data_IF_746537596440
#
_entry.id   IF_746537596440
#
_cell.length_a   1.000
_cell.length_b   1.000
_cell.length_c   1.000
_cell.angle_alpha   90.00
_cell.angle_beta   90.00
_cell.angle_gamma   90.00
#
_symmetry.space_group_name_H-M   'P 1'
#
loop_
_entity.id
_entity.type
_entity.pdbx_description
1 polymer ?
#
# COMPACT_ATOMS: atom_id res chain seq x y z
N UNK A 1 -1.29 64.66 30.49
CA UNK A 1 -0.72 64.94 29.19
C UNK A 1 -0.34 63.61 28.34
N UNK A 2 -1.08 63.17 26.90
CA UNK A 2 -0.55 62.02 26.38
C UNK A 2 0.73 61.70 25.98
N UNK A 3 1.01 60.02 26.06
CA UNK A 3 1.44 59.58 24.63
C UNK A 3 1.24 58.51 24.86
N UNK A 4 0.59 57.74 23.67
CA UNK A 4 0.74 56.41 23.51
C UNK A 4 1.35 56.28 22.78
N UNK A 5 2.22 54.77 22.53
CA UNK A 5 3.16 54.01 21.40
C UNK A 5 2.91 52.40 22.33
N UNK A 6 2.33 52.12 21.14
CA UNK A 6 2.20 50.35 21.02
C UNK A 6 3.69 50.39 20.26
N UNK A 7 4.24 49.22 20.66
CA UNK A 7 4.89 48.28 19.86
C UNK A 7 4.83 46.87 19.67
N UNK A 8 4.05 46.24 19.01
CA UNK A 8 4.08 45.12 18.32
C UNK A 8 5.26 44.19 18.25
N UNK A 9 5.71 42.79 18.74
CA UNK A 9 6.48 42.47 18.70
C UNK A 9 5.94 41.00 17.57
N UNK A 10 6.21 41.24 16.06
CA UNK A 10 5.84 40.01 15.39
C UNK A 10 6.53 38.80 15.69
N UNK A 11 5.55 37.93 15.99
CA UNK A 11 6.50 36.70 16.30
C UNK A 11 5.94 36.19 14.80
N UNK A 12 7.76 35.58 14.44
CA UNK A 12 8.08 35.53 13.42
C UNK A 12 7.37 33.86 13.13
N UNK A 13 6.52 33.58 12.70
CA UNK A 13 6.27 31.81 12.41
C UNK A 13 7.13 31.46 11.22
N UNK A 14 8.49 30.94 11.95
CA UNK A 14 9.26 30.07 10.85
C UNK A 14 8.49 28.93 10.18
N UNK A 15 7.86 29.36 9.19
CA UNK A 15 7.28 28.20 7.78
C UNK A 15 8.29 27.01 7.77
N UNK A 16 8.58 26.15 8.21
CA UNK A 16 8.99 24.84 7.63
C UNK A 16 9.29 24.59 6.58
N UNK A 17 9.88 25.35 5.55
CA UNK A 17 9.57 25.22 4.54
C UNK A 17 10.62 23.86 4.02
N UNK A 18 9.64 23.22 2.73
CA UNK A 18 9.97 21.71 2.70
C UNK A 18 11.16 21.76 2.69
N UNK A 19 11.56 20.28 3.54
CA UNK A 19 12.89 19.47 3.28
C UNK A 19 13.03 19.38 1.55
N UNK A 20 14.04 19.56 0.84
CA UNK A 20 14.13 19.43 -0.76
C UNK A 20 14.49 18.77 -0.68
N UNK A 21 14.35 17.52 -1.48
CA UNK A 21 14.47 16.15 -2.02
C UNK A 21 16.24 16.39 -1.89
N UNK A 22 17.42 15.27 -1.13
CA UNK A 22 18.46 14.72 -1.13
C UNK A 22 17.87 13.64 -2.51
N UNK A 23 18.64 13.68 -3.51
CA UNK A 23 18.53 12.09 -4.43
C UNK A 23 18.30 11.38 -3.73
N UNK A 24 17.85 10.21 -3.43
CA UNK A 24 17.93 8.78 -2.69
C UNK A 24 18.50 7.76 -3.54
N UNK A 25 19.20 8.35 -4.83
CA UNK A 25 19.36 7.20 -6.30
C UNK A 25 18.27 7.41 -6.86
N UNK A 26 18.57 6.79 -8.09
CA UNK A 26 17.63 6.43 -8.98
C UNK A 26 16.83 5.68 -9.10
N UNK A 27 15.60 5.48 -9.65
CA UNK A 27 14.42 4.74 -9.25
C UNK A 27 15.13 3.48 -10.87
N UNK A 28 14.68 2.24 -10.29
CA UNK A 28 14.70 1.07 -11.25
C UNK A 28 13.27 0.11 -11.22
N UNK A 29 13.13 -0.25 -12.46
CA UNK A 29 11.71 -1.23 -12.83
C UNK A 29 11.89 -2.03 -12.33
N UNK A 30 12.81 -2.83 -11.70
CA UNK A 30 12.86 -3.89 -10.72
C UNK A 30 12.63 -3.79 -9.13
N UNK A 31 12.37 -2.40 -8.36
CA UNK A 31 12.41 -1.55 -7.28
C UNK A 31 11.25 -2.69 -7.01
N UNK A 32 11.06 -2.69 -5.14
CA UNK A 32 10.09 -2.64 -4.85
C UNK A 32 8.27 -2.30 -4.99
N UNK A 33 8.38 -0.99 -5.03
CA UNK A 33 7.44 0.18 -5.56
C UNK A 33 7.00 -0.66 -6.83
N UNK A 34 7.57 -0.39 -7.92
CA UNK A 34 6.83 -0.75 -9.18
C UNK A 34 6.68 -2.73 -9.45
N UNK A 35 7.41 -3.59 -8.44
CA UNK A 35 6.64 -4.59 -8.43
C UNK A 35 5.02 -5.11 -7.45
N UNK A 36 4.95 -3.84 -6.58
CA UNK A 36 3.72 -3.64 -6.08
C UNK A 36 2.46 -3.12 -7.17
N UNK A 37 2.97 -2.23 -8.07
CA UNK A 37 1.77 -1.38 -8.74
C UNK A 37 2.77 -1.96 -10.55
N UNK A 38 2.20 -3.20 -11.13
CA UNK A 38 2.65 -3.34 -12.50
C UNK A 38 1.79 -2.84 -13.36
N UNK A 39 0.89 -2.20 -13.54
CA UNK A 39 0.21 -0.90 -14.63
C UNK A 39 1.01 0.15 -14.18
N UNK A 40 1.31 0.43 -12.93
CA UNK A 40 2.50 1.84 -12.92
C UNK A 40 3.70 1.61 -13.03
N UNK A 41 4.47 0.61 -13.21
CA UNK A 41 6.02 -0.02 -14.14
C UNK A 41 5.81 0.22 -15.18
N UNK A 42 4.28 -0.29 -15.90
CA UNK A 42 4.38 -0.29 -17.57
C UNK A 42 4.61 1.22 -18.09
N UNK A 43 3.08 1.96 -16.95
CA UNK A 43 3.07 3.48 -18.07
C UNK A 43 4.28 4.06 -17.57
N UNK A 44 5.26 3.63 -16.51
CA UNK A 44 6.87 4.77 -15.79
C UNK A 44 7.57 4.35 -16.80
N UNK A 45 7.90 2.99 -17.29
CA UNK A 45 8.86 2.13 -18.15
C UNK A 45 8.66 2.60 -19.43
N UNK A 46 7.85 1.59 -20.18
CA UNK A 46 7.45 0.90 -21.18
C UNK A 46 6.29 1.95 -22.34
N UNK A 47 5.70 3.04 -21.50
CA UNK A 47 4.48 3.71 -22.43
C UNK A 47 5.39 5.19 -23.11
N UNK A 48 5.20 4.78 -24.75
CA UNK A 48 6.12 6.06 -25.54
C UNK A 48 5.55 7.06 -25.60
N UNK A 49 4.28 7.56 -23.92
CA UNK A 49 4.05 8.73 -24.54
C UNK A 49 4.77 9.31 -22.92
N UNK A 50 4.55 8.84 -21.71
CA UNK A 50 4.99 8.64 -20.46
C UNK A 50 6.51 8.99 -20.66
N UNK A 51 7.24 8.12 -21.87
CA UNK A 51 8.86 8.08 -21.64
C UNK A 51 9.15 9.61 -22.40
N UNK A 52 8.63 10.20 -23.15
CA UNK A 52 9.12 11.13 -23.91
C UNK A 52 8.45 12.87 -23.20
N UNK A 53 7.84 12.24 -21.27
CA UNK A 53 7.23 13.43 -20.80
C UNK A 53 8.80 14.18 -20.10
N UNK A 54 8.43 15.03 -19.93
CA UNK A 54 9.54 16.43 -19.45
C UNK A 54 9.67 16.31 -18.24
N UNK A 55 8.55 15.85 -17.70
CA UNK A 55 8.38 15.80 -15.81
C UNK A 55 7.41 14.53 -15.95
N UNK A 56 8.16 13.65 -15.13
CA UNK A 56 7.38 12.17 -15.04
C UNK A 56 7.43 11.90 -13.07
N UNK A 57 6.19 12.24 -12.75
CA UNK A 57 6.09 12.42 -11.12
C UNK A 57 5.43 10.98 -10.41
N UNK A 58 5.70 10.08 -9.39
CA UNK A 58 4.66 8.94 -8.54
C UNK A 58 4.46 9.99 -7.07
N UNK A 59 3.02 9.50 -6.68
CA UNK A 59 2.81 9.95 -5.86
C UNK A 59 2.20 8.40 -4.94
N UNK A 60 2.77 8.19 -3.53
CA UNK A 60 2.11 6.87 -2.77
C UNK A 60 1.91 7.39 -1.48
N UNK A 61 0.65 6.58 -0.84
CA UNK A 61 0.58 7.06 0.35
C UNK A 61 1.62 6.57 1.52
N UNK A 62 2.08 7.90 2.06
CA UNK A 62 2.81 7.40 3.08
C UNK A 62 2.81 6.95 5.03
N UNK A 63 3.36 6.72 5.98
CA UNK A 63 4.53 5.48 5.51
C UNK A 63 4.31 4.33 4.53
N UNK A 64 5.58 3.40 4.59
CA UNK A 64 5.46 2.16 3.46
C UNK A 64 3.88 1.30 4.22
N UNK A 65 3.55 1.51 5.01
CA UNK A 65 2.50 0.34 5.48
C UNK A 65 1.17 1.08 4.48
N UNK A 66 1.30 2.36 4.34
CA UNK A 66 -0.16 3.11 3.67
C UNK A 66 -0.06 2.91 1.67
N UNK A 67 1.02 2.80 1.23
CA UNK A 67 1.08 2.27 -0.35
C UNK A 67 0.59 1.02 -0.94
N UNK A 68 -0.71 0.67 -0.75
CA UNK A 68 -1.53 0.27 -1.21
C UNK A 68 -2.19 0.75 -2.27
N UNK A 69 -1.94 1.98 -2.84
CA UNK A 69 -2.87 3.12 -4.04
C UNK A 69 -1.65 3.50 -4.69
N UNK A 70 -1.62 4.18 -5.79
CA UNK A 70 -0.59 5.25 -6.05
C UNK A 70 -1.49 5.96 -7.14
N UNK A 71 -0.79 7.16 -7.44
CA UNK A 71 -1.15 7.90 -8.53
C UNK A 71 0.42 8.25 -9.33
N UNK A 72 0.41 8.74 -10.44
CA UNK A 72 1.21 9.56 -10.79
C UNK A 72 0.96 10.53 -12.20
N UNK A 73 1.77 11.19 -12.21
CA UNK A 73 1.64 12.78 -13.56
C UNK A 73 2.94 12.57 -14.38
N UNK A 74 2.41 13.24 -15.66
CA UNK A 74 3.81 13.11 -16.52
C UNK A 74 3.06 14.67 -17.42
N UNK A 75 4.29 15.47 -18.16
CA UNK A 75 3.97 16.24 -18.66
C UNK A 75 5.03 16.28 -20.13
N UNK A 76 4.38 17.39 -20.98
CA UNK A 76 5.47 17.30 -22.20
C UNK A 76 6.05 18.55 -22.09
N UNK A 77 5.83 19.36 -20.90
CA UNK A 77 6.28 20.96 -21.35
C UNK A 77 5.38 21.81 -21.27
N UNK A 78 4.21 21.70 -20.66
CA UNK A 78 2.92 22.29 -20.38
C UNK A 78 2.77 23.35 -19.43
N UNK A 79 3.53 21.59 -18.22
CA UNK A 79 3.45 22.13 -16.95
C UNK A 79 4.61 22.26 -16.32
N UNK A 80 4.60 23.08 -15.29
CA UNK A 80 5.64 23.06 -14.26
C UNK A 80 6.22 21.46 -13.42
N UNK A 81 7.30 21.27 -13.40
CA UNK A 81 7.46 20.04 -12.18
C UNK A 81 6.44 20.47 -10.87
N UNK A 82 6.18 21.75 -10.32
CA UNK A 82 5.42 21.64 -8.77
C UNK A 82 4.44 21.03 -9.31
N UNK A 83 3.81 21.97 -10.49
CA UNK A 83 2.12 21.42 -11.24
C UNK A 83 1.79 19.88 -11.54
N UNK A 84 2.71 19.26 -11.64
CA UNK A 84 3.10 17.71 -12.00
C UNK A 84 2.89 16.90 -10.72
N UNK A 85 3.91 17.60 -9.77
CA UNK A 85 3.62 16.94 -8.46
C UNK A 85 2.17 17.28 -8.09
N UNK A 86 1.81 18.43 -7.59
CA UNK A 86 0.53 19.01 -6.83
C UNK A 86 -0.51 17.85 -7.56
N UNK A 87 -0.54 17.86 -8.89
CA UNK A 87 -1.51 16.87 -9.55
C UNK A 87 -1.78 15.31 -9.18
N UNK A 88 -0.18 14.95 -8.99
CA UNK A 88 0.02 13.36 -8.76
C UNK A 88 -0.09 12.97 -7.21
N UNK A 89 -0.17 14.35 -6.35
CA UNK A 89 -0.31 14.26 -4.77
C UNK A 89 -2.08 14.22 -4.82
N UNK A 90 -2.31 15.34 -5.18
CA UNK A 90 -3.97 15.80 -5.49
C UNK A 90 -4.73 14.08 -5.79
N UNK A 91 -3.80 13.88 -6.89
CA UNK A 91 -4.97 12.85 -7.67
C UNK A 91 -4.84 10.99 -6.21
N UNK A 92 -3.76 10.95 -6.26
CA UNK A 92 -3.62 10.41 -4.56
C UNK A 92 -4.23 10.51 -3.92
N UNK A 93 -4.19 11.63 -3.19
CA UNK A 93 -5.07 11.61 -1.96
C UNK A 93 -6.80 11.32 -1.92
N UNK A 94 -6.91 11.92 -3.56
CA UNK A 94 -8.30 11.46 -3.82
C UNK A 94 -8.67 9.83 -3.98
N UNK A 95 -7.93 9.38 -4.95
CA UNK A 95 -8.24 7.92 -4.48
C UNK A 95 -8.02 7.57 -2.74
N UNK A 96 -7.09 7.72 -1.93
CA UNK A 96 -7.06 7.37 -0.58
C UNK A 96 -8.21 7.84 0.16
N UNK A 97 -9.07 8.59 -0.38
CA UNK A 97 -10.27 9.12 0.34
C UNK A 97 -11.30 8.25 -0.24
N UNK A 98 -11.22 7.94 -1.26
CA UNK A 98 -12.38 6.95 -2.45
C UNK A 98 -12.32 5.36 -1.25
N UNK A 99 -11.30 4.90 -0.88
CA UNK A 99 -10.68 3.85 -0.64
C UNK A 99 -11.39 3.04 0.87
N UNK A 100 -11.05 4.56 1.76
CA UNK A 100 -11.34 4.89 3.08
C UNK A 100 -10.14 5.05 3.85
N UNK A 101 -10.19 5.57 5.19
CA UNK A 101 -9.06 5.31 5.98
C UNK A 101 -8.78 3.89 6.43
N UNK A 102 -7.32 3.80 6.26
CA UNK A 102 -6.54 2.41 6.85
C UNK A 102 -6.38 2.12 7.93
N UNK A 103 -7.15 3.09 9.00
CA UNK A 103 -7.59 3.79 10.45
C UNK A 103 -7.18 2.06 11.12
N UNK A 104 -8.23 1.09 10.98
CA UNK A 104 -7.97 -0.33 11.67
C UNK A 104 -7.07 -1.22 10.99
N UNK A 105 -6.46 -0.95 10.03
CA UNK A 105 -5.32 -1.65 9.81
C UNK A 105 -3.73 -1.43 10.58
N UNK A 106 -3.50 -0.16 10.90
CA UNK A 106 -2.20 0.26 11.61
C UNK A 106 -2.34 1.42 12.10
N UNK A 107 -3.62 2.15 12.47
CA UNK A 107 -3.90 3.69 12.93
C UNK A 107 -2.96 4.37 12.94
N UNK A 108 -2.17 4.62 11.82
CA UNK A 108 -1.46 5.54 10.89
C UNK A 108 -2.03 6.35 10.03
N UNK A 109 -1.27 7.70 10.39
CA UNK A 109 -1.43 9.05 9.57
C UNK A 109 -1.67 8.63 7.95
N UNK A 110 -1.76 8.17 7.14
CA UNK A 110 -1.70 8.22 5.78
C UNK A 110 -1.77 9.13 4.75
N UNK A 111 -0.70 9.58 4.66
CA UNK A 111 -0.42 10.81 3.91
C UNK A 111 -0.11 10.60 1.84
N UNK A 112 -0.61 11.28 1.28
CA UNK A 112 0.08 11.52 -0.24
C UNK A 112 1.42 11.86 -0.17
N UNK A 113 2.65 11.68 -0.73
CA UNK A 113 3.90 12.20 -0.90
C UNK A 113 4.31 11.55 -2.36
N UNK A 114 4.86 12.51 -3.10
CA UNK A 114 6.28 12.32 -4.48
C UNK A 114 6.78 11.41 -3.31
N UNK A 115 7.27 10.64 -4.21
CA UNK A 115 8.19 9.51 -4.02
C UNK A 115 9.46 9.34 -5.06
N UNK A 116 9.11 9.60 -6.21
CA UNK A 116 9.86 9.31 -7.59
C UNK A 116 9.27 10.70 -8.14
N UNK A 117 10.28 11.46 -8.74
CA UNK A 117 10.72 12.61 -9.51
C UNK A 117 11.65 12.32 -10.26
N UNK A 118 11.20 12.57 -11.62
CA UNK A 118 12.26 12.33 -12.76
C UNK A 118 13.32 11.38 -12.68
N UNK A 119 12.67 10.01 -12.24
CA UNK A 119 13.64 8.81 -11.95
C UNK A 119 14.42 8.77 -10.82
N UNK A 120 14.41 9.58 -9.64
CA UNK A 120 14.86 10.22 -8.78
C UNK A 120 14.12 9.69 -7.33
N UNK A 121 14.29 9.19 -6.59
CA UNK A 121 13.77 8.94 -5.41
C UNK A 121 13.97 10.39 -4.94
N UNK A 122 12.48 10.91 -4.30
CA UNK A 122 12.31 12.25 -3.62
C UNK A 122 12.69 11.75 -2.16
N UNK A 123 12.32 10.55 -1.33
CA UNK A 123 12.28 10.14 0.01
C UNK A 123 13.26 8.60 0.35
N UNK A 124 13.52 8.96 1.12
CA UNK A 124 14.64 7.67 1.74
C UNK A 124 14.12 6.32 1.49
N UNK A 125 14.87 5.71 0.95
CA UNK A 125 14.30 4.53 0.20
C UNK A 125 13.84 3.41 0.96
N UNK A 126 14.03 3.56 2.43
CA UNK A 126 13.97 2.56 3.48
C UNK A 126 12.59 2.62 4.24
N UNK A 127 12.13 4.43 3.74
CA UNK A 127 10.81 4.21 3.99
C UNK A 127 9.56 4.01 3.02
N UNK A 128 10.45 3.22 2.01
CA UNK A 128 9.75 2.70 0.87
C UNK A 128 9.60 1.30 0.76
N UNK A 129 8.42 0.72 -0.07
CA UNK A 129 8.26 -0.85 -0.11
C UNK A 129 9.39 -1.37 -0.45
N UNK A 130 9.99 -2.23 0.65
CA UNK A 130 11.42 -3.27 0.53
C UNK A 130 10.66 -4.80 -0.02
N UNK A 131 9.55 -5.01 -0.17
CA UNK A 131 8.65 -6.18 -0.56
C UNK A 131 7.70 -6.15 -1.02
N UNK A 132 7.00 -6.59 -1.80
CA UNK A 132 5.57 -7.04 -2.36
C UNK A 132 4.72 -6.52 -0.76
N UNK A 133 3.97 -6.10 -0.28
CA UNK A 133 3.13 -5.77 0.73
C UNK A 133 1.99 -5.26 0.64
N UNK A 134 1.32 -5.39 1.75
CA UNK A 134 -0.40 -5.06 1.60
C UNK A 134 -1.11 -5.07 2.80
N UNK A 135 -2.05 -4.00 3.12
CA UNK A 135 -3.06 -4.18 4.42
C UNK A 135 -3.63 -5.90 4.07
N UNK A 136 -3.95 -6.37 5.46
CA UNK A 136 -4.26 -7.83 5.34
C UNK A 136 -5.49 -7.25 6.83
N UNK A 137 -6.41 -8.43 5.88
CA UNK A 137 -8.00 -8.62 6.57
C UNK A 137 -8.10 -10.21 6.63
N UNK A 138 -8.32 -10.79 7.51
CA UNK A 138 -8.63 -12.32 7.65
C UNK A 138 -9.57 -12.14 8.64
N UNK A 139 -10.55 -12.75 7.74
CA UNK A 139 -12.11 -12.90 8.82
C UNK A 139 -12.34 -14.32 8.74
N UNK A 140 -12.68 -14.99 10.54
CA UNK A 140 -12.32 -16.45 10.70
C UNK A 140 -13.87 -16.39 11.86
N UNK A 141 -14.07 -17.40 12.19
CA UNK A 141 -15.05 -18.10 12.97
C UNK A 141 -14.33 -18.61 13.83
N UNK A 142 -14.09 -17.43 15.58
CA UNK A 142 -13.40 -18.67 16.51
C UNK A 142 -14.42 -19.75 16.81
N UNK A 143 -13.72 -20.65 17.72
CA UNK A 143 -13.99 -21.80 18.42
C UNK A 143 -15.10 -21.71 18.71
N UNK A 144 -16.00 -20.85 19.02
CA UNK A 144 -17.29 -20.27 19.77
C UNK A 144 -18.37 -20.01 19.38
N UNK A 145 -18.08 -20.03 17.81
CA UNK A 145 -18.45 -19.82 16.28
C UNK A 145 -19.12 -18.13 15.76
N UNK A 146 -17.97 -17.02 16.80
CA UNK A 146 -18.01 -15.84 16.43
C UNK A 146 -17.20 -15.64 15.36
N UNK A 147 -17.74 -14.60 14.87
CA UNK A 147 -17.01 -13.68 13.51
C UNK A 147 -15.81 -12.55 14.05
N UNK A 148 -14.73 -13.30 13.69
CA UNK A 148 -13.55 -12.70 14.45
C UNK A 148 -12.57 -12.05 13.05
N UNK A 149 -11.87 -11.13 13.71
CA UNK A 149 -11.26 -10.52 12.38
C UNK A 149 -9.73 -10.31 12.70
N UNK A 150 -9.03 -10.48 11.80
CA UNK A 150 -7.24 -9.85 12.41
C UNK A 150 -7.03 -9.22 11.17
N UNK A 151 -6.44 -7.92 11.05
CA UNK A 151 -6.08 -6.83 10.34
C UNK A 151 -4.09 -6.72 10.97
N UNK A 152 -3.32 -6.37 9.65
CA UNK A 152 -2.40 -6.51 9.85
C UNK A 152 -1.31 -5.95 8.27
N UNK A 153 -0.41 -6.82 8.43
CA UNK A 153 0.33 -6.04 7.12
C UNK A 153 1.12 -7.89 6.87
N UNK A 154 0.21 -7.91 5.33
CA UNK A 154 1.31 -8.75 4.52
C UNK A 154 2.60 -8.64 3.97
N UNK A 155 3.57 -9.46 4.02
CA UNK A 155 5.04 -9.35 3.28
C UNK A 155 5.13 -10.45 2.60
N UNK A 156 5.59 -10.12 1.55
CA UNK A 156 5.89 -11.39 0.91
C UNK A 156 7.24 -11.22 -0.53
N UNK A 157 7.85 -12.07 -0.57
CA UNK A 157 9.37 -11.92 -0.92
C UNK A 157 9.20 -12.12 -2.39
N UNK A 158 7.91 -12.07 -3.43
CA UNK A 158 7.61 -12.54 -4.69
C UNK A 158 6.68 -12.22 -5.33
N UNK A 159 6.58 -12.33 -6.30
CA UNK A 159 4.93 -12.14 -7.20
C UNK A 159 4.23 -13.07 -7.05
N UNK A 160 3.54 -13.24 -6.12
CA UNK A 160 1.38 -13.97 -6.68
C UNK A 160 1.07 -14.28 -7.75
N UNK A 161 1.31 -15.23 -8.10
CA UNK A 161 0.91 -15.29 -9.56
C UNK A 161 2.24 -15.59 -10.89
N UNK A 162 3.11 -14.99 -10.63
CA UNK A 162 4.61 -15.43 -11.18
C UNK A 162 5.60 -15.96 -10.81
N UNK A 163 6.11 -16.48 -9.47
CA UNK A 163 7.11 -17.73 -8.96
C UNK A 163 5.63 -18.54 -8.36
N UNK A 164 6.24 -19.76 -8.65
CA UNK A 164 5.58 -20.75 -8.48
C UNK A 164 5.33 -21.14 -6.99
N UNK A 165 5.95 -20.88 -6.51
CA UNK A 165 5.39 -20.48 -4.56
C UNK A 165 5.83 -19.40 -4.34
N UNK A 166 5.07 -18.62 -3.16
CA UNK A 166 5.45 -17.16 -2.38
C UNK A 166 4.98 -17.63 -1.20
N UNK A 167 6.29 -17.58 -0.66
CA UNK A 167 6.02 -17.41 1.14
C UNK A 167 5.59 -15.72 1.63
N UNK A 168 4.33 -15.79 2.31
CA UNK A 168 4.63 -14.77 2.79
C UNK A 168 4.11 -14.89 4.49
N UNK A 169 4.69 -13.42 5.09
CA UNK A 169 3.80 -13.15 6.63
C UNK A 169 3.19 -12.17 7.06
N UNK A 170 2.81 -12.75 7.95
CA UNK A 170 1.74 -11.30 8.49
C UNK A 170 2.01 -10.71 9.90
N UNK A 171 2.36 -9.30 9.58
CA UNK A 171 2.83 -8.64 11.24
C UNK A 171 1.30 -7.90 11.36
N UNK A 172 1.35 -7.71 12.63
CA UNK A 172 0.06 -6.65 13.21
C UNK A 172 0.42 -5.49 13.81
N UNK A 173 -0.69 -4.80 13.84
CA UNK A 173 -0.22 -3.29 13.81
C UNK A 173 0.64 -3.14 14.65
N UNK A 174 0.91 -3.79 16.00
CA UNK A 174 2.22 -3.55 16.30
C UNK A 174 3.71 -3.78 16.09
N UNK A 175 3.83 -4.71 14.84
CA UNK A 175 5.03 -5.21 14.68
C UNK A 175 5.02 -6.17 14.71
N UNK A 176 4.29 -6.99 15.55
CA UNK A 176 4.66 -8.48 16.20
C UNK A 176 4.33 -9.31 14.45
N UNK A 177 4.91 -10.84 14.38
CA UNK A 177 4.79 -11.68 13.72
C UNK A 177 3.57 -12.31 14.20
N UNK A 178 2.42 -12.53 13.58
CA UNK A 178 1.24 -13.16 13.85
C UNK A 178 0.69 -14.43 13.27
N UNK A 179 0.97 -14.39 11.90
CA UNK A 179 1.10 -15.14 10.76
C UNK A 179 1.79 -15.12 10.07
N UNK A 180 2.12 -16.74 9.14
CA UNK A 180 2.89 -17.46 7.92
C UNK A 180 2.51 -18.06 6.99
N UNK A 181 2.56 -18.35 6.02
CA UNK A 181 2.02 -18.94 4.75
C UNK A 181 2.72 -18.88 3.02
N UNK A 182 2.17 -19.62 2.88
CA UNK A 182 2.49 -19.89 1.20
C UNK A 182 1.24 -19.77 0.34
N UNK A 183 1.62 -19.34 -0.85
CA UNK A 183 0.67 -19.33 -1.90
C UNK A 183 1.47 -20.25 -2.91
N UNK A 184 0.90 -21.19 -3.46
CA UNK A 184 1.56 -22.24 -4.67
C UNK A 184 0.41 -21.56 -5.73
N UNK A 185 1.44 -21.40 -7.01
CA UNK A 185 -0.25 -20.88 -8.12
C UNK A 185 -0.46 -22.09 -8.48
N UNK A 186 -2.10 -22.01 -9.24
CA UNK A 186 -1.92 -22.90 -10.21
C UNK A 186 -1.96 -22.11 -11.96
N UNK A 187 -2.60 -21.34 -11.83
CA UNK A 187 -2.53 -20.44 -12.77
C UNK A 187 -1.77 -18.63 -12.35
N UNK A 188 -1.64 -17.90 -13.48
CA UNK A 188 -1.23 -16.45 -13.72
C UNK A 188 -2.26 -15.55 -12.29
N UNK A 189 -3.32 -16.16 -11.91
CA UNK A 189 -4.01 -14.95 -11.05
C UNK A 189 -5.18 -15.91 -9.82
N UNK A 190 -4.65 -17.28 -9.74
CA UNK A 190 -5.12 -18.42 -8.78
C UNK A 190 -4.19 -19.27 -8.54
N UNK A 191 -4.85 -20.26 -7.40
CA UNK A 191 -4.24 -21.04 -6.60
C UNK A 191 -4.24 -22.02 -5.08
N UNK A 192 -3.24 -22.05 -4.68
CA UNK A 192 -3.44 -23.06 -3.61
C UNK A 192 -2.85 -22.07 -2.52
N UNK A 193 -3.72 -21.40 -1.22
CA UNK A 193 -2.83 -20.68 -0.32
C UNK A 193 -3.18 -22.01 1.41
N UNK A 194 -1.95 -22.02 1.77
CA UNK A 194 -1.72 -22.39 3.32
C UNK A 194 -1.54 -21.25 4.40
N UNK A 195 -1.78 -21.21 5.29
CA UNK A 195 -1.51 -20.06 6.44
C UNK A 195 -1.78 -20.96 7.73
N UNK A 196 -0.18 -20.65 8.92
CA UNK A 196 -0.89 -20.56 10.37
C UNK A 196 -0.07 -19.38 11.17
N UNK A 197 -1.31 -19.01 11.83
CA UNK A 197 -1.06 -18.15 12.98
C UNK A 197 -0.96 -18.62 14.07
N UNK A 198 -0.03 -17.73 15.33
CA UNK A 198 -0.14 -17.72 16.46
C UNK A 198 0.92 -19.41 16.93
N UNK A 199 2.01 -19.56 16.29
CA UNK A 199 2.54 -20.52 16.99
C UNK A 199 1.83 -21.62 16.36
N UNK A 200 0.50 -21.87 14.97
CA UNK A 200 0.07 -23.38 14.83
C UNK A 200 -1.40 -23.29 15.29
N UNK A 201 -1.51 -22.34 16.15
CA UNK A 201 -2.71 -22.76 17.12
C UNK A 201 -4.33 -22.28 16.11
N UNK A 202 -3.90 -21.68 15.31
CA UNK A 202 -4.52 -21.01 13.99
C UNK A 202 -4.44 -21.53 12.75
N UNK A 203 -4.81 -22.11 11.92
CA UNK A 203 -4.34 -22.87 10.48
C UNK A 203 -5.55 -22.47 9.80
N UNK A 204 -5.17 -22.25 8.27
CA UNK A 204 -6.00 -22.50 7.65
C UNK A 204 -5.09 -23.07 6.02
N UNK A 205 -6.08 -23.63 5.14
CA UNK A 205 -5.93 -23.80 3.39
C UNK A 205 -7.01 -23.56 2.71
N UNK A 206 -6.80 -23.26 1.58
CA UNK A 206 -7.82 -23.55 0.65
C UNK A 206 -7.19 -23.18 -0.53
N UNK A 207 -8.03 -22.04 -1.33
CA UNK A 207 -7.63 -21.41 -2.93
C UNK A 207 -7.25 -19.70 -2.53
N UNK A 208 -6.95 -19.32 -3.23
CA UNK A 208 -6.79 -17.97 -3.68
C UNK A 208 -7.05 -17.74 -5.06
N UNK A 209 -7.27 -16.19 -5.17
CA UNK A 209 -7.60 -15.04 -6.65
C UNK A 209 -7.34 -14.17 -6.64
N UNK A 210 -6.31 -13.57 -7.31
CA UNK A 210 -5.93 -12.14 -7.80
C UNK A 210 -7.18 -11.10 -7.94
N UNK A 211 -7.08 -10.16 -7.80
CA UNK A 211 -8.49 -9.48 -8.10
C UNK A 211 -7.53 -8.07 -8.76
N UNK A 212 -8.16 -7.65 -9.82
CA UNK A 212 -7.19 -6.58 -10.82
C UNK A 212 -8.40 -5.35 -10.75
N UNK A 213 -8.35 -4.22 -10.53
CA UNK A 213 -9.03 -3.50 -10.60
C UNK A 213 -9.90 -3.22 -9.33
N UNK A 214 -11.82 -2.96 -9.26
CA UNK A 214 -12.56 -1.97 -8.38
C UNK A 214 -12.45 -2.86 -7.57
N UNK A 215 -12.38 -2.20 -6.33
CA UNK A 215 -11.98 -1.24 -5.89
C UNK A 215 -10.51 -0.48 -6.40
N UNK A 216 -9.49 -1.59 -5.68
CA UNK A 216 -8.19 -1.40 -6.15
C UNK A 216 -7.60 -3.27 -6.13
N UNK A 217 -6.00 -3.23 -6.72
CA UNK A 217 -6.14 -4.51 -6.52
C UNK A 217 -5.39 -5.46 -5.35
N UNK A 218 -6.14 -6.24 -5.79
CA UNK A 218 -5.93 -7.17 -4.50
C UNK A 218 -6.00 -9.03 -4.64
N UNK A 219 -5.95 -9.75 -3.58
CA UNK A 219 -5.77 -10.56 -3.36
C UNK A 219 -7.15 -11.15 -2.30
N UNK A 220 -7.55 -12.39 -2.34
CA UNK A 220 -8.81 -13.25 -1.56
C UNK A 220 -8.14 -14.81 -1.68
N UNK A 221 -7.79 -15.46 -0.89
CA UNK A 221 -7.79 -16.33 -0.20
C UNK A 221 -9.09 -17.03 0.76
N UNK A 222 -9.73 -17.76 0.05
CA UNK A 222 -11.01 -18.27 1.15
C UNK A 222 -10.41 -20.28 1.32
N UNK A 223 -10.68 -20.70 2.44
CA UNK A 223 -10.11 -21.78 2.86
C UNK A 223 -10.96 -22.19 4.19
N UNK A 224 -10.88 -23.21 4.63
CA UNK A 224 -11.22 -23.57 6.00
C UNK A 224 -10.33 -23.57 7.03
N UNK A 225 -10.10 -23.85 8.36
CA UNK A 225 -9.75 -24.23 9.74
C UNK A 225 -9.67 -25.48 9.72
N UNK A 226 -8.46 -26.50 10.16
CA UNK A 226 -9.13 -27.95 10.43
C UNK A 226 -10.10 -28.31 10.56
N UNK A 227 -10.86 -27.40 11.48
CA UNK A 227 -12.29 -27.67 12.22
C UNK A 227 -13.41 -27.64 11.41
N UNK A 228 -13.23 -27.10 10.19
CA UNK A 228 -14.30 -26.93 8.91
C UNK A 228 -14.44 -25.57 8.77
N UNK A 229 -14.61 -24.80 9.94
CA UNK A 229 -14.63 -23.09 9.86
C UNK A 229 -14.09 -22.64 9.20
N UNK A 230 -14.90 -21.49 8.24
CA UNK A 230 -14.26 -20.50 6.85
C UNK A 230 -13.78 -19.79 7.35
N UNK A 231 -12.44 -19.56 6.29
CA UNK A 231 -11.95 -18.62 6.27
C UNK A 231 -11.65 -17.56 5.48
N UNK A 232 -11.42 -16.33 5.41
CA UNK A 232 -11.73 -15.44 4.36
C UNK A 232 -10.16 -14.58 4.75
N UNK A 233 -9.17 -14.49 3.95
CA UNK A 233 -8.14 -13.18 4.23
C UNK A 233 -8.12 -12.58 2.63
N UNK A 234 -7.45 -11.24 3.33
CA UNK A 234 -8.07 -10.46 1.97
C UNK A 234 -6.49 -9.94 1.76
N UNK A 235 -5.77 -9.68 0.92
CA UNK A 235 -4.53 -8.51 1.50
C UNK A 235 -4.61 -7.53 -0.11
N UNK A 236 -4.26 -6.13 0.31
CA UNK A 236 -4.15 -5.56 -0.72
C UNK A 236 -5.54 -3.85 -0.21
N UNK A 237 -6.42 -4.79 0.57
CA UNK A 237 -7.71 -4.03 0.89
C UNK A 237 -7.59 -2.97 1.97
N UNK A 238 -8.06 -1.61 2.07
CA UNK A 238 -8.38 -0.88 3.66
C UNK A 238 -9.72 -2.36 4.56
N UNK A 239 -9.38 -2.06 5.59
CA UNK A 239 -10.21 -3.23 7.08
C UNK A 239 -11.29 -2.72 6.54
N UNK A 240 -12.11 -1.75 6.30
CA UNK A 240 -13.16 -1.38 5.59
C UNK A 240 -14.34 -1.83 5.00
N UNK A 241 -13.02 -1.83 3.69
CA UNK A 241 -13.84 -2.55 2.36
C UNK A 241 -13.73 -4.28 2.16
N UNK A 242 -12.07 -4.43 2.94
CA UNK A 242 -12.14 -5.75 2.55
C UNK A 242 -13.56 -6.46 3.69
N UNK A 243 -13.57 -5.74 4.82
CA UNK A 243 -14.97 -6.54 5.48
C UNK A 243 -16.16 -6.04 4.64
N UNK A 244 -16.63 -4.86 4.46
CA UNK A 244 -17.79 -4.98 3.42
C UNK A 244 -17.87 -5.69 2.52
N UNK A 245 -17.01 -6.47 1.52
CA UNK A 245 -16.58 -6.76 0.29
C UNK A 245 -16.70 -8.76 1.01
N UNK A 246 -15.90 -8.99 1.81
CA UNK A 246 -15.49 -10.56 2.02
C UNK A 246 -15.82 -10.94 2.97
N UNK A 247 -15.92 -10.04 4.48
CA UNK A 247 -16.36 -10.37 5.58
C UNK A 247 -17.59 -11.60 6.18
N UNK A 248 -17.95 -11.31 5.27
CA UNK A 248 -19.59 -12.56 5.12
C UNK A 248 -19.39 -13.32 5.29
N UNK A 249 -18.90 -14.25 6.18
CA UNK A 249 -18.22 -15.71 6.67
C UNK A 249 -19.70 -16.28 7.72
#
# INVERSE_FOLDING_TARGET
MNRILGLFLLATVALASGAWAQSQGRAERRDAIFLRFPEMAERYWVNPETNAASHKVVAVPMPRQCAFVYADSYSKGHMSESEVQQLAVSSCNRKLAELGPLGENYSVDCRCQVVISDEHYVVPRNTLPTESYGPVSIFYRDPNGNVARLNGLARYGALIGRDRSVTFRIDNPRGERVCEGTFTNDSPGSGRYSMSCFGGKFSSNGSYQSKTGSPNDHIIARGHTGQGQPVSMVIGLPAQLAGGLYGGI
#
